data_IF_455694886447
#
_entry.id   IF_455694886447
#
_cell.length_a   1.000
_cell.length_b   1.000
_cell.length_c   1.000
_cell.angle_alpha   90.00
_cell.angle_beta   90.00
_cell.angle_gamma   90.00
#
_symmetry.space_group_name_H-M   'P 1'
#
loop_
_entity.id
_entity.type
_entity.pdbx_description
1 polymer ?
#
# COMPACT_ATOMS: atom_id res chain seq x y z
N UNK A 1 -23.63 23.75 -31.81
CA UNK A 1 -22.73 22.72 -31.02
C UNK A 1 -22.96 21.63 -30.94
N UNK A 2 -22.17 20.75 -30.82
CA UNK A 2 -23.01 19.11 -30.69
C UNK A 2 -22.18 19.20 -29.35
N UNK A 3 -23.26 19.15 -28.77
CA UNK A 3 -23.19 18.51 -27.10
C UNK A 3 -22.58 17.14 -27.13
N UNK A 4 -21.26 16.96 -26.87
CA UNK A 4 -20.88 15.71 -26.74
C UNK A 4 -21.43 14.52 -25.52
N UNK A 5 -22.07 13.96 -25.99
CA UNK A 5 -22.69 13.00 -24.38
C UNK A 5 -21.03 12.76 -23.70
N UNK A 6 -21.02 12.83 -22.62
CA UNK A 6 -19.70 12.44 -21.41
C UNK A 6 -19.76 11.41 -21.34
N UNK A 7 -18.89 10.40 -21.48
CA UNK A 7 -18.19 8.76 -20.89
C UNK A 7 -18.81 8.84 -19.51
N UNK A 8 -19.15 7.60 -19.50
CA UNK A 8 -19.29 7.30 -17.87
C UNK A 8 -17.63 7.58 -17.15
N UNK A 9 -16.80 7.29 -17.33
CA UNK A 9 -15.63 7.67 -16.46
C UNK A 9 -15.63 9.28 -16.17
N UNK A 10 -15.60 10.15 -17.45
CA UNK A 10 -15.92 11.66 -17.52
C UNK A 10 -17.13 11.57 -16.16
N UNK A 11 -17.72 11.50 -16.34
CA UNK A 11 -19.06 11.44 -15.84
C UNK A 11 -18.69 11.64 -14.20
N UNK A 12 -18.05 10.30 -13.94
CA UNK A 12 -17.44 10.23 -12.59
C UNK A 12 -16.09 11.34 -12.14
N UNK A 13 -15.12 11.11 -13.23
CA UNK A 13 -14.35 12.67 -12.48
C UNK A 13 -14.71 13.85 -12.58
N UNK A 14 -15.77 14.15 -13.44
CA UNK A 14 -16.61 15.58 -13.01
C UNK A 14 -16.93 15.62 -12.06
N UNK A 15 -17.83 14.67 -11.38
CA UNK A 15 -18.10 14.40 -10.00
C UNK A 15 -17.17 14.51 -8.67
N UNK A 16 -16.08 13.90 -9.02
CA UNK A 16 -15.01 13.98 -8.16
C UNK A 16 -14.64 15.22 -7.79
N UNK A 17 -13.67 15.77 -9.16
CA UNK A 17 -13.46 17.22 -9.35
C UNK A 17 -14.68 18.23 -8.79
N UNK A 18 -16.03 17.89 -8.51
CA UNK A 18 -17.07 18.92 -7.56
C UNK A 18 -16.65 18.88 -6.68
N UNK A 19 -16.95 17.63 -5.83
CA UNK A 19 -16.78 17.22 -4.70
C UNK A 19 -15.38 17.57 -4.32
N UNK A 20 -14.26 17.46 -4.34
CA UNK A 20 -12.87 17.98 -4.07
C UNK A 20 -12.96 19.40 -4.09
N UNK A 21 -13.70 20.12 -5.11
CA UNK A 21 -13.49 21.52 -5.20
C UNK A 21 -14.55 22.74 -3.89
N UNK A 22 -15.63 21.63 -4.21
CA UNK A 22 -16.05 21.99 -2.23
C UNK A 22 -15.59 21.64 -1.31
N UNK A 23 -14.95 20.58 -0.83
CA UNK A 23 -14.62 20.13 0.29
C UNK A 23 -13.18 21.14 0.51
N UNK A 24 -12.55 21.29 -0.27
CA UNK A 24 -11.46 22.69 -0.55
C UNK A 24 -11.77 23.77 0.19
N UNK A 25 -12.99 24.58 -0.43
CA UNK A 25 -13.80 25.64 -0.06
C UNK A 25 -14.36 26.01 1.16
N UNK A 26 -14.99 24.92 1.63
CA UNK A 26 -16.16 25.08 2.53
C UNK A 26 -15.46 23.71 3.57
N UNK A 27 -14.50 23.31 4.41
CA UNK A 27 -13.67 22.87 5.17
C UNK A 27 -14.66 22.28 6.15
N UNK A 28 -15.88 23.33 6.62
CA UNK A 28 -16.77 22.59 7.79
C UNK A 28 -17.99 22.56 6.99
N UNK A 29 -17.90 21.43 5.46
CA UNK A 29 -19.63 21.50 4.91
C UNK A 29 -19.68 19.72 5.05
N UNK A 30 -21.02 19.68 5.04
CA UNK A 30 -21.52 18.31 5.34
C UNK A 30 -22.11 17.76 3.85
N UNK A 31 -21.06 16.59 3.17
CA UNK A 31 -21.68 16.17 2.26
C UNK A 31 -22.99 15.22 2.65
N UNK A 32 -24.23 15.38 2.27
CA UNK A 32 -25.54 14.72 1.97
C UNK A 32 -25.58 13.81 0.62
N UNK A 33 -26.69 13.29 0.68
CA UNK A 33 -27.32 12.86 -0.30
C UNK A 33 -26.00 12.05 -1.57
N UNK A 34 -24.93 11.13 -0.82
CA UNK A 34 -23.78 10.72 -0.90
C UNK A 34 -24.28 8.58 -1.79
N UNK A 35 -24.91 8.44 -0.82
CA UNK A 35 -25.51 7.04 -1.15
C UNK A 35 -25.96 6.44 -2.48
N UNK A 36 -26.56 7.70 -2.78
CA UNK A 36 -27.30 7.46 -4.08
C UNK A 36 -26.62 7.34 -5.45
N UNK A 37 -25.32 7.70 -5.19
CA UNK A 37 -23.90 7.63 -6.14
C UNK A 37 -23.49 6.70 -6.35
N UNK A 38 -23.39 5.64 -5.15
CA UNK A 38 -22.60 4.22 -5.21
C UNK A 38 -23.20 3.26 -6.23
N UNK A 39 -24.84 3.20 -6.36
CA UNK A 39 -25.30 2.79 -7.35
C UNK A 39 -25.88 3.34 -8.27
N UNK A 40 -24.92 4.39 -9.05
CA UNK A 40 -25.30 4.76 -10.40
C UNK A 40 -24.07 3.38 -11.31
N UNK A 41 -24.72 3.65 -12.52
CA UNK A 41 -24.27 2.49 -13.37
C UNK A 41 -22.56 2.97 -13.57
N UNK A 42 -22.14 4.35 -13.70
CA UNK A 42 -21.58 5.02 -13.90
C UNK A 42 -20.48 4.37 -13.01
N UNK A 43 -20.84 5.29 -11.64
CA UNK A 43 -19.84 4.56 -10.58
C UNK A 43 -19.60 3.01 -10.34
N UNK A 44 -20.74 2.14 -10.99
CA UNK A 44 -20.12 0.41 -10.45
C UNK A 44 -19.38 0.17 -11.62
N UNK A 45 -19.24 0.75 -13.35
CA UNK A 45 -18.61 0.25 -14.17
C UNK A 45 -17.05 0.81 -13.88
N UNK A 46 -16.63 1.81 -13.39
CA UNK A 46 -15.78 2.13 -12.79
C UNK A 46 -14.81 1.42 -12.02
N UNK A 47 -15.59 0.87 -10.70
CA UNK A 47 -15.69 0.37 -9.85
C UNK A 47 -14.95 -0.82 -10.44
N UNK A 48 -15.88 -1.93 -11.04
CA UNK A 48 -15.88 -3.12 -11.55
C UNK A 48 -14.50 -3.09 -12.42
N UNK A 49 -13.99 -1.89 -13.01
CA UNK A 49 -12.81 -2.04 -13.92
C UNK A 49 -11.83 -1.61 -12.96
N UNK A 50 -11.42 -1.60 -11.85
CA UNK A 50 -10.39 -1.62 -11.06
C UNK A 50 -10.47 -2.54 -10.07
N UNK A 51 -11.73 -3.19 -9.59
CA UNK A 51 -11.71 -4.55 -9.30
C UNK A 51 -11.08 -5.44 -9.58
N UNK A 52 -11.62 -5.48 -11.28
CA UNK A 52 -10.85 -6.14 -12.21
C UNK A 52 -9.37 -6.29 -12.39
N UNK A 53 -9.30 -5.39 -12.69
CA UNK A 53 -7.48 -4.98 -12.74
C UNK A 53 -7.28 -5.53 -11.81
N UNK A 54 -7.50 -5.54 -10.24
CA UNK A 54 -6.44 -5.73 -9.58
C UNK A 54 -6.65 -7.64 -9.27
N UNK A 55 -7.51 -8.51 -9.99
CA UNK A 55 -6.89 -9.79 -10.21
C UNK A 55 -7.53 -10.42 -9.03
N UNK A 56 -8.27 -9.81 -7.98
CA UNK A 56 -8.23 -11.08 -7.33
C UNK A 56 -8.65 -12.03 -6.70
N UNK A 57 -8.45 -12.75 -5.92
CA UNK A 57 -9.66 -14.00 -5.86
C UNK A 57 -10.88 -14.01 -5.71
N UNK A 58 -11.90 -15.34 -5.62
CA UNK A 58 -12.78 -15.00 -4.81
C UNK A 58 -13.09 -15.15 -3.96
N UNK A 59 -14.35 -14.79 -3.12
CA UNK A 59 -14.99 -14.24 -1.57
C UNK A 59 -15.36 -15.52 -0.98
N UNK A 60 -15.82 -15.40 0.14
CA UNK A 60 -16.50 -17.18 0.74
C UNK A 60 -17.56 -17.49 -0.27
N UNK A 61 -18.42 -16.36 -1.40
CA UNK A 61 -19.29 -17.39 -1.96
C UNK A 61 -18.90 -17.70 -3.87
N UNK A 62 -17.07 -17.72 -3.43
CA UNK A 62 -16.66 -18.45 -4.97
C UNK A 62 -17.17 -17.95 -6.20
N UNK A 63 -17.54 -16.71 -6.33
CA UNK A 63 -17.98 -16.06 -7.75
C UNK A 63 -17.16 -15.42 -8.01
N UNK A 64 -15.94 -15.76 -9.30
CA UNK A 64 -14.76 -15.23 -10.07
C UNK A 64 -15.33 -14.37 -11.04
N UNK A 65 -14.17 -13.43 -11.02
CA UNK A 65 -13.84 -12.79 -12.17
C UNK A 65 -14.59 -13.03 -13.51
N UNK A 66 -14.27 -14.02 -13.76
CA UNK A 66 -14.14 -14.99 -15.07
C UNK A 66 -15.69 -15.34 -15.40
N UNK A 67 -16.65 -16.11 -14.70
CA UNK A 67 -17.71 -15.96 -14.01
C UNK A 67 -19.17 -15.07 -14.08
N UNK A 68 -18.13 -13.77 -13.72
CA UNK A 68 -19.44 -12.86 -13.99
C UNK A 68 -19.24 -11.85 -15.18
N UNK A 69 -17.63 -12.34 -16.02
CA UNK A 69 -17.70 -11.84 -17.47
C UNK A 69 -18.43 -12.90 -18.35
N UNK A 70 -18.81 -14.12 -18.22
CA UNK A 70 -19.43 -15.16 -19.11
C UNK A 70 -21.07 -15.01 -18.93
N UNK A 71 -21.65 -14.27 -17.75
CA UNK A 71 -23.07 -14.31 -16.99
C UNK A 71 -23.50 -12.64 -18.39
N UNK A 72 -22.41 -11.86 -17.95
CA UNK A 72 -22.59 -10.57 -18.59
C UNK A 72 -22.72 -9.69 -17.60
N UNK A 73 -21.42 -8.71 -17.52
CA UNK A 73 -21.09 -7.62 -16.70
C UNK A 73 -21.99 -6.75 -16.36
N UNK A 74 -22.91 -6.67 -17.27
CA UNK A 74 -23.89 -5.03 -16.88
C UNK A 74 -25.11 -6.04 -16.15
N UNK A 75 -25.21 -6.49 -16.78
CA UNK A 75 -26.88 -7.66 -15.93
C UNK A 75 -26.50 -7.45 -14.79
N UNK A 76 -25.10 -8.06 -14.26
CA UNK A 76 -24.45 -8.47 -12.90
C UNK A 76 -24.50 -7.02 -12.32
N UNK A 77 -24.27 -6.25 -12.87
CA UNK A 77 -23.98 -4.63 -12.19
C UNK A 77 -25.27 -4.09 -12.27
N UNK A 78 -26.24 -3.93 -12.83
CA UNK A 78 -27.82 -3.82 -13.15
C UNK A 78 -28.34 -4.71 -11.41
N UNK A 79 -28.30 -5.57 -11.16
CA UNK A 79 -28.94 -6.46 -10.19
C UNK A 79 -28.10 -5.49 -8.57
N UNK A 80 -26.63 -5.68 -8.72
CA UNK A 80 -26.26 -4.85 -8.10
C UNK A 80 -26.66 -3.56 -7.61
N UNK A 81 -26.64 -2.60 -8.56
CA UNK A 81 -27.74 -1.14 -8.28
C UNK A 81 -28.65 -1.20 -7.88
N UNK A 82 -29.78 -2.26 -8.37
CA UNK A 82 -30.83 -2.53 -7.67
C UNK A 82 -30.98 -2.87 -6.32
N UNK A 83 -30.09 -3.99 -5.86
CA UNK A 83 -30.18 -3.78 -4.46
C UNK A 83 -29.47 -2.97 -3.37
N UNK A 84 -28.70 -2.00 -4.07
CA UNK A 84 -28.03 -1.12 -3.14
C UNK A 84 -29.21 0.44 -3.13
N UNK A 85 -29.88 0.20 -4.36
CA UNK A 85 -30.68 1.39 -4.29
C UNK A 85 -31.94 1.06 -3.53
N UNK A 86 -32.80 -0.18 -3.46
CA UNK A 86 -33.97 -0.80 -2.79
C UNK A 86 -33.11 -0.94 -1.15
N UNK A 87 -31.83 -1.28 -1.23
CA UNK A 87 -31.70 -1.23 0.31
C UNK A 87 -31.41 -2.76 0.76
N UNK A 88 -31.76 -3.63 0.06
CA UNK A 88 -31.68 -5.31 0.08
C UNK A 88 -30.08 -5.61 0.08
N UNK A 89 -29.25 -4.91 -0.42
CA UNK A 89 -27.87 -5.20 -0.22
C UNK A 89 -27.44 -5.57 1.18
N UNK A 90 -26.80 -6.47 1.66
CA UNK A 90 -26.41 -6.99 2.86
C UNK A 90 -24.76 -7.29 2.51
N UNK A 91 -24.08 -7.14 3.04
CA UNK A 91 -22.69 -7.61 3.01
C UNK A 91 -22.21 -8.71 3.55
N UNK A 92 -21.45 -9.62 2.61
CA UNK A 92 -21.36 -10.98 2.83
C UNK A 92 -19.94 -11.24 3.94
N UNK A 93 -19.64 -12.50 4.17
CA UNK A 93 -18.50 -12.24 5.32
C UNK A 93 -16.78 -12.82 3.95
N UNK A 94 -16.21 -12.02 5.09
CA UNK A 94 -15.05 -11.85 4.43
C UNK A 94 -14.28 -13.52 4.57
N UNK A 95 -13.55 -13.86 3.55
CA UNK A 95 -12.98 -15.13 3.64
C UNK A 95 -11.02 -14.70 3.80
N UNK A 96 -11.00 -15.16 5.20
CA UNK A 96 -9.58 -15.08 5.41
C UNK A 96 -8.37 -15.74 5.05
N UNK A 97 -7.68 -15.23 4.47
CA UNK A 97 -5.91 -16.00 4.18
C UNK A 97 -4.54 -15.36 4.67
N UNK A 98 -4.05 -16.42 5.83
CA UNK A 98 -2.95 -16.30 5.92
C UNK A 98 -1.55 -16.07 5.32
N UNK A 99 -1.32 -14.52 5.55
CA UNK A 99 -0.24 -14.14 4.39
C UNK A 99 0.98 -14.15 5.48
N UNK A 100 1.92 -15.15 4.77
CA UNK A 100 3.03 -15.11 6.10
C UNK A 100 4.20 -13.83 5.93
N UNK A 101 4.64 -13.58 7.13
CA UNK A 101 5.72 -12.13 7.11
C UNK A 101 7.10 -12.47 7.27
N UNK A 102 7.52 -11.83 7.12
CA UNK A 102 9.12 -11.98 7.37
C UNK A 102 9.87 -12.93 8.37
N UNK A 103 9.16 -12.81 9.57
CA UNK A 103 9.50 -13.89 10.47
C UNK A 103 8.83 -14.91 10.71
N UNK A 104 10.01 -16.28 11.05
CA UNK A 104 9.01 -17.39 10.67
C UNK A 104 8.04 -17.96 11.67
N UNK A 105 6.91 -18.83 11.56
CA UNK A 105 6.07 -19.00 12.06
C UNK A 105 4.70 -17.75 12.37
N UNK A 106 4.95 -16.61 12.22
CA UNK A 106 4.30 -15.59 12.18
C UNK A 106 3.38 -14.91 10.54
N UNK A 107 1.82 -14.85 11.02
CA UNK A 107 1.39 -14.51 9.72
C UNK A 107 0.55 -12.98 9.82
N UNK A 108 -0.30 -13.01 8.98
CA UNK A 108 -0.78 -11.32 8.60
C UNK A 108 -2.08 -12.28 8.01
N UNK A 109 -3.32 -12.04 8.62
CA UNK A 109 -4.81 -12.16 8.36
C UNK A 109 -4.88 -11.58 7.26
N UNK A 110 -5.69 -11.97 5.88
CA UNK A 110 -6.47 -10.74 4.80
C UNK A 110 -7.68 -11.33 4.86
N UNK A 111 -7.87 -10.62 4.87
CA UNK A 111 -10.16 -10.63 4.41
C UNK A 111 -10.65 -10.42 2.77
N UNK A 112 -10.45 -11.77 2.18
CA UNK A 112 -10.73 -11.35 0.70
C UNK A 112 -12.52 -11.14 0.56
N UNK A 113 -12.93 -9.62 0.97
CA UNK A 113 -14.64 -9.91 0.26
C UNK A 113 -14.86 -10.38 -0.34
N UNK A 114 -16.58 -10.81 -0.69
CA UNK A 114 -16.81 -11.28 -2.27
C UNK A 114 -16.86 -10.09 -2.99
N UNK A 115 -16.93 -10.41 -4.47
CA UNK A 115 -16.62 -9.49 -5.93
C UNK A 115 -18.04 -8.52 -5.70
N UNK A 116 -19.27 -8.86 -5.14
CA UNK A 116 -20.35 -7.95 -5.02
C UNK A 116 -19.79 -6.39 -4.28
N UNK A 117 -18.89 -7.01 -2.95
CA UNK A 117 -18.78 -6.18 -2.02
C UNK A 117 -17.64 -5.39 -2.59
N UNK A 118 -16.47 -5.78 -2.90
CA UNK A 118 -15.76 -5.24 -3.53
C UNK A 118 -15.96 -4.04 -4.72
N UNK A 119 -16.60 -4.73 -5.23
CA UNK A 119 -17.69 -3.45 -6.23
C UNK A 119 -18.10 -2.37 -5.56
N UNK A 120 -19.29 -2.44 -4.65
CA UNK A 120 -19.57 -1.96 -3.73
C UNK A 120 -18.84 -0.74 -3.20
N UNK A 121 -17.51 -1.35 -2.54
CA UNK A 121 -16.36 -0.38 -1.50
C UNK A 121 -15.64 0.43 -2.27
N UNK A 122 -15.31 0.12 -3.57
CA UNK A 122 -14.60 0.48 -4.78
C UNK A 122 -15.31 1.81 -5.23
N UNK A 123 -17.15 1.52 -5.77
CA UNK A 123 -18.05 2.67 -5.90
C UNK A 123 -18.03 3.75 -4.93
N UNK A 124 -18.11 3.17 -3.65
CA UNK A 124 -18.30 3.94 -2.32
C UNK A 124 -16.60 4.80 -2.27
N UNK A 125 -15.79 4.54 -2.35
CA UNK A 125 -14.36 4.83 -2.44
C UNK A 125 -14.11 6.16 -3.52
N UNK A 126 -14.68 5.48 -4.43
CA UNK A 126 -14.33 7.11 -5.73
C UNK A 126 -15.12 8.08 -5.03
N UNK A 127 -16.44 7.81 -4.51
CA UNK A 127 -17.08 8.91 -4.27
C UNK A 127 -16.52 9.95 -2.96
N UNK A 128 -16.01 9.06 -1.95
CA UNK A 128 -15.36 9.50 -1.01
C UNK A 128 -14.32 10.11 -0.90
N UNK A 129 -12.80 9.21 -1.47
CA UNK A 129 -12.00 10.12 -1.72
C UNK A 129 -11.38 11.53 -2.18
N UNK A 130 -12.60 12.06 -2.91
CA UNK A 130 -12.33 13.46 -3.55
C UNK A 130 -12.39 14.66 -2.22
N UNK A 131 -13.47 14.15 -1.22
CA UNK A 131 -13.90 14.64 -0.39
C UNK A 131 -12.70 14.66 1.06
N UNK A 132 -12.28 13.44 1.31
CA UNK A 132 -11.57 13.17 2.27
C UNK A 132 -10.06 13.77 1.93
N UNK A 133 -9.57 13.24 0.67
CA UNK A 133 -8.37 13.81 0.05
C UNK A 133 -8.27 15.21 0.57
N UNK A 134 -9.24 16.15 0.13
CA UNK A 134 -8.79 17.54 0.84
C UNK A 134 -8.48 18.25 2.04
N UNK A 135 -8.53 16.75 2.56
CA UNK A 135 -8.67 17.29 4.21
C UNK A 135 -7.09 16.48 4.63
N UNK A 136 -6.77 15.84 4.26
CA UNK A 136 -5.20 15.10 3.84
C UNK A 136 -4.40 16.18 4.20
N UNK A 137 -3.32 15.38 5.46
CA UNK A 137 -2.33 16.39 5.76
C UNK A 137 -1.02 15.75 4.87
N UNK A 138 -0.41 17.03 4.85
CA UNK A 138 0.55 16.91 3.80
C UNK A 138 2.10 15.96 4.24
N UNK A 139 1.70 15.69 5.49
CA UNK A 139 2.85 14.51 5.95
C UNK A 139 1.87 13.26 5.76
N UNK A 140 0.90 12.83 4.95
CA UNK A 140 0.42 11.80 4.73
C UNK A 140 0.80 11.37 3.80
N UNK A 141 1.70 10.30 3.03
CA UNK A 141 1.97 9.81 1.84
C UNK A 141 1.23 8.53 1.34
N UNK A 142 0.66 7.25 2.54
CA UNK A 142 0.46 6.62 2.14
C UNK A 142 -0.67 6.37 1.55
N UNK A 143 -1.50 5.66 0.61
CA UNK A 143 -3.03 5.71 -0.05
C UNK A 143 -3.23 7.18 -0.62
N UNK A 144 -2.86 7.78 -1.10
CA UNK A 144 -2.93 9.11 -1.91
C UNK A 144 -2.43 9.45 -3.16
N UNK A 145 -3.48 9.60 -3.77
CA UNK A 145 -3.22 10.12 -5.33
C UNK A 145 -2.34 11.35 -5.10
N UNK A 146 -1.24 10.44 -6.13
CA UNK A 146 0.21 11.40 -6.59
C UNK A 146 1.10 11.63 -5.94
N UNK A 147 1.28 10.92 -4.75
CA UNK A 147 2.27 10.87 -3.55
C UNK A 147 2.48 9.33 -3.35
N UNK A 148 3.88 9.09 -3.02
CA UNK A 148 4.33 8.07 -3.12
C UNK A 148 5.14 7.44 -1.96
N UNK A 149 5.65 6.11 -1.81
CA UNK A 149 6.71 5.76 0.04
C UNK A 149 7.96 6.41 -0.64
N UNK A 150 8.05 6.57 -2.09
CA UNK A 150 9.72 7.26 -2.47
C UNK A 150 9.44 9.12 -1.85
N UNK A 151 8.36 9.70 -2.22
CA UNK A 151 8.05 10.63 -1.82
C UNK A 151 8.26 10.67 -0.08
N UNK A 152 7.82 10.29 0.81
CA UNK A 152 7.88 9.89 1.88
C UNK A 152 9.57 10.04 2.73
N UNK A 153 10.08 9.02 2.24
CA UNK A 153 11.81 8.71 1.92
C UNK A 153 12.57 9.82 1.76
N UNK A 154 12.32 10.73 0.22
CA UNK A 154 13.03 12.38 -0.03
C UNK A 154 12.54 12.94 1.03
N UNK A 155 11.21 12.85 1.68
CA UNK A 155 10.93 13.88 2.98
C UNK A 155 11.76 14.20 4.10
N UNK A 156 11.85 12.53 4.16
CA UNK A 156 12.95 12.11 5.63
C UNK A 156 14.22 12.74 4.99
N UNK A 157 15.25 12.89 3.66
CA UNK A 157 16.41 13.08 3.43
C UNK A 157 16.30 14.17 3.70
N UNK A 158 15.42 14.83 3.28
CA UNK A 158 15.39 16.60 3.27
C UNK A 158 15.33 17.10 4.88
N UNK A 159 14.75 16.84 5.58
CA UNK A 159 14.76 16.85 7.31
C UNK A 159 15.77 16.70 7.97
N UNK A 160 16.78 15.33 7.58
CA UNK A 160 17.70 15.14 7.65
C UNK A 160 18.65 16.30 7.55
N UNK A 161 18.82 16.76 6.58
CA UNK A 161 19.70 18.11 5.79
C UNK A 161 19.33 19.19 6.77
N UNK A 162 18.50 19.17 6.91
CA UNK A 162 17.86 20.66 7.36
C UNK A 162 18.40 20.28 9.06
N UNK A 163 19.09 19.46 9.61
CA UNK A 163 19.24 19.21 11.03
C UNK A 163 18.44 18.25 12.02
N UNK A 164 17.45 17.80 11.54
CA UNK A 164 16.61 16.90 12.09
C UNK A 164 17.00 15.44 12.65
N UNK A 165 17.78 15.70 13.41
CA UNK A 165 18.97 14.57 13.46
C UNK A 165 18.03 13.24 14.50
N UNK A 166 16.70 13.31 15.30
CA UNK A 166 16.53 12.95 16.34
C UNK A 166 14.84 11.89 15.52
N UNK A 167 14.78 10.50 15.48
CA UNK A 167 14.34 10.28 15.18
C UNK A 167 13.25 8.72 15.53
N UNK A 168 12.24 9.41 15.91
CA UNK A 168 11.18 8.29 16.74
C UNK A 168 10.74 7.41 15.15
N UNK A 169 10.95 6.03 15.49
CA UNK A 169 10.77 4.95 14.02
C UNK A 169 9.55 4.07 14.83
N UNK A 170 8.37 4.17 14.58
CA UNK A 170 7.10 4.04 15.76
C UNK A 170 6.59 3.14 14.43
N UNK A 171 6.13 2.12 15.21
CA UNK A 171 5.45 0.95 14.64
C UNK A 171 4.04 1.02 15.54
N UNK A 172 2.66 0.58 14.59
CA UNK A 172 1.25 0.81 15.72
C UNK A 172 1.47 -0.73 15.67
N UNK A 173 0.56 -1.39 16.91
CA UNK A 173 0.12 -3.13 17.16
C UNK A 173 -1.41 -2.93 16.32
N UNK A 174 -1.56 -3.75 15.45
CA UNK A 174 -2.47 -4.88 14.63
C UNK A 174 -3.41 -3.30 14.42
N UNK A 175 -2.88 -1.93 13.78
CA UNK A 175 -3.49 -0.68 13.30
C UNK A 175 -4.97 -1.04 12.42
N UNK A 176 -5.47 -1.90 11.90
CA UNK A 176 -6.14 -2.19 11.14
C UNK A 176 -7.62 -2.88 11.97
N UNK A 177 -7.14 -3.29 13.20
CA UNK A 177 -7.72 -4.26 14.11
C UNK A 177 -8.36 -3.70 15.58
N UNK A 178 -7.27 -2.70 15.63
CA UNK A 178 -7.70 -2.22 17.25
C UNK A 178 -8.69 -0.41 17.11
N UNK A 179 -8.87 -0.14 15.80
CA UNK A 179 -9.64 0.92 15.80
C UNK A 179 -11.07 0.95 16.19
N UNK A 180 -11.57 1.57 16.76
CA UNK A 180 -12.81 1.90 17.04
C UNK A 180 -13.80 2.03 16.88
N UNK A 181 -15.16 1.53 16.28
CA UNK A 181 -16.24 1.91 15.17
C UNK A 181 -16.52 2.84 15.60
N UNK A 182 -16.46 3.64 16.78
CA UNK A 182 -17.21 4.58 17.07
C UNK A 182 -16.31 5.88 17.07
N UNK A 183 -15.48 5.55 17.02
CA UNK A 183 -14.10 6.94 16.76
C UNK A 183 -14.24 6.87 15.15
N UNK A 184 -13.99 5.49 14.62
CA UNK A 184 -14.24 5.85 13.48
C UNK A 184 -15.39 6.08 12.06
N UNK A 185 -16.63 5.82 12.95
CA UNK A 185 -17.88 6.68 12.12
C UNK A 185 -17.91 7.99 12.51
N UNK A 186 -17.06 8.54 14.12
CA UNK A 186 -17.02 9.92 14.29
C UNK A 186 -16.65 10.75 13.10
N UNK A 187 -15.59 10.09 12.75
CA UNK A 187 -14.05 10.42 12.16
C UNK A 187 -15.16 10.96 10.41
N UNK A 188 -15.90 10.11 10.07
CA UNK A 188 -16.25 9.99 8.64
C UNK A 188 -17.71 11.13 8.58
N UNK A 189 -18.67 11.28 9.92
CA UNK A 189 -19.66 12.43 10.18
C UNK A 189 -19.49 13.50 10.21
N UNK A 190 -18.27 14.51 10.77
CA UNK A 190 -17.49 15.23 9.99
C UNK A 190 -17.57 15.68 8.83
N UNK A 191 -17.73 14.78 7.68
CA UNK A 191 -17.62 15.80 6.51
C UNK A 191 -19.19 14.68 5.72
N UNK A 192 -19.56 14.09 6.36
CA UNK A 192 -20.57 13.06 5.98
C UNK A 192 -22.00 13.52 6.32
N UNK A 193 -23.10 13.96 6.11
CA UNK A 193 -24.35 13.99 6.70
C UNK A 193 -25.13 12.33 6.56
N UNK A 194 -24.84 12.08 5.22
CA UNK A 194 -25.97 11.02 4.76
C UNK A 194 -25.54 10.00 5.47
N UNK A 195 -26.92 9.86 6.41
CA UNK A 195 -26.89 8.59 7.15
C UNK A 195 -26.96 7.08 6.66
N UNK A 196 -27.36 6.68 4.64
CA UNK A 196 -27.65 5.64 4.65
C UNK A 196 -25.83 4.76 3.87
N UNK A 197 -24.88 6.50 3.80
CA UNK A 197 -23.95 6.07 3.54
C UNK A 197 -23.09 5.39 4.40
N UNK A 198 -23.17 6.08 5.78
CA UNK A 198 -22.60 5.87 7.05
C UNK A 198 -22.74 4.44 7.37
N UNK A 199 -24.61 4.12 7.31
CA UNK A 199 -24.85 2.71 8.19
C UNK A 199 -24.16 1.53 6.78
N UNK A 200 -23.96 1.70 5.45
CA UNK A 200 -23.28 1.24 4.74
C UNK A 200 -21.71 0.56 5.15
N UNK A 201 -21.02 2.37 5.61
CA UNK A 201 -19.23 1.46 5.27
C UNK A 201 -19.40 1.23 7.06
N UNK A 202 -20.51 1.34 8.12
CA UNK A 202 -20.78 0.65 9.26
C UNK A 202 -20.70 -0.93 8.74
N UNK A 203 -21.93 -1.59 7.80
CA UNK A 203 -21.61 -3.12 7.64
C UNK A 203 -20.61 -3.46 6.88
N UNK A 204 -19.49 -2.66 5.91
CA UNK A 204 -18.59 -3.34 5.89
C UNK A 204 -17.77 -3.71 7.35
N UNK A 205 -17.96 -2.52 8.22
CA UNK A 205 -17.12 -2.01 9.21
C UNK A 205 -16.93 -4.02 9.94
N UNK A 206 -18.35 -4.18 10.43
CA UNK A 206 -19.30 -5.14 11.30
C UNK A 206 -18.92 -6.65 10.40
N UNK A 207 -18.61 -6.77 9.50
CA UNK A 207 -18.55 -7.75 8.05
C UNK A 207 -17.93 -9.50 9.20
N UNK A 208 -18.70 -10.40 8.88
CA UNK A 208 -17.99 -12.10 9.73
C UNK A 208 -16.92 -12.08 8.65
N UNK A 209 -15.74 -12.83 9.42
CA UNK A 209 -14.76 -13.29 8.81
C UNK A 209 -14.93 -14.81 8.85
N UNK A 210 -14.61 -15.46 7.25
CA UNK A 210 -14.60 -17.02 7.74
C UNK A 210 -13.06 -17.52 7.65
N UNK A 211 -12.88 -18.24 8.71
CA UNK A 211 -11.64 -18.56 8.84
C UNK A 211 -11.62 -20.32 7.76
N UNK A 212 -10.61 -20.69 7.18
CA UNK A 212 -11.11 -22.41 6.60
C UNK A 212 -9.24 -22.80 7.27
N UNK A 213 -9.39 -23.80 7.87
CA UNK A 213 -8.57 -24.40 8.34
C UNK A 213 -8.12 -25.62 7.48
N UNK A 214 -6.92 -25.78 7.53
CA UNK A 214 -5.75 -26.70 7.25
C UNK A 214 -6.28 -28.26 6.40
N UNK A 215 -7.87 -28.74 7.21
CA UNK A 215 -8.22 -29.61 6.97
C UNK A 215 -10.16 -29.78 6.14
N UNK A 216 -10.06 -28.08 5.71
CA UNK A 216 -11.08 -27.64 5.29
C UNK A 216 -12.41 -27.51 5.97
N UNK A 217 -12.06 -28.14 7.37
CA UNK A 217 -13.36 -27.13 8.20
C UNK A 217 -13.53 -25.55 8.70
N UNK A 218 -14.66 -25.08 8.20
CA UNK A 218 -14.62 -23.41 7.86
C UNK A 218 -15.39 -22.93 9.52
N UNK A 219 -14.83 -21.81 10.02
CA UNK A 219 -14.83 -21.09 11.14
C UNK A 219 -15.70 -19.83 10.72
N UNK A 220 -16.76 -19.02 11.23
CA UNK A 220 -17.55 -17.54 10.63
C UNK A 220 -17.01 -17.60 12.41
N UNK A 221 -16.33 -15.98 12.31
CA UNK A 221 -16.31 -15.49 13.55
C UNK A 221 -16.81 -14.30 13.09
N UNK A 222 -17.25 -13.08 14.29
CA UNK A 222 -18.24 -11.81 14.10
C UNK A 222 -17.10 -10.95 15.29
N UNK A 223 -15.92 -11.36 15.25
CA UNK A 223 -14.93 -10.51 16.35
C UNK A 223 -14.74 -8.97 15.99
N UNK A 224 -15.04 -8.68 14.94
CA UNK A 224 -15.21 -7.06 14.39
C UNK A 224 -16.82 -6.43 15.51
N UNK A 225 -17.44 -7.17 14.88
CA UNK A 225 -19.02 -6.52 15.21
C UNK A 225 -19.00 -6.42 17.32
N UNK A 226 -18.65 -7.95 17.58
CA UNK A 226 -18.84 -7.87 18.79
C UNK A 226 -17.77 -7.37 20.08
N UNK A 227 -16.68 -6.75 19.58
CA UNK A 227 -15.68 -5.82 19.75
C UNK A 227 -15.77 -4.48 19.33
N UNK A 228 -16.94 -4.49 18.42
CA UNK A 228 -16.90 -2.71 17.92
C UNK A 228 -15.52 -2.17 17.54
N UNK A 229 -14.39 -2.74 17.04
CA UNK A 229 -13.42 -2.32 16.39
C UNK A 229 -12.78 -3.17 15.29
N UNK A 230 -12.25 -2.80 14.61
CA UNK A 230 -11.41 -3.39 13.32
C UNK A 230 -12.11 -3.18 12.28
N UNK A 231 -11.08 -3.31 11.57
CA UNK A 231 -11.75 -4.11 10.10
C UNK A 231 -11.31 -5.30 9.25
N UNK A 232 -12.03 -6.07 8.73
CA UNK A 232 -11.58 -7.08 7.33
C UNK A 232 -10.47 -6.21 6.93
N UNK A 233 -8.71 -6.87 7.08
CA UNK A 233 -7.70 -6.37 6.61
C UNK A 233 -7.79 -6.71 4.89
N UNK A 234 -7.75 -5.90 3.62
CA UNK A 234 -8.30 -6.38 2.71
C UNK A 234 -9.14 -5.84 1.84
N UNK A 235 -10.09 -5.21 2.31
CA UNK A 235 -11.20 -4.47 1.67
C UNK A 235 -10.61 -3.15 1.06
N UNK A 236 -11.41 -2.85 -0.36
CA UNK A 236 -10.98 -1.72 -0.86
C UNK A 236 -11.39 -0.28 -0.30
N UNK A 237 -12.28 -0.29 0.64
CA UNK A 237 -11.99 1.16 1.48
C UNK A 237 -11.12 1.14 2.76
N UNK A 238 -11.02 -0.03 3.46
CA UNK A 238 -9.50 -0.02 4.23
C UNK A 238 -8.96 1.10 4.38
N UNK A 239 -8.08 1.34 3.20
CA UNK A 239 -7.30 2.03 2.94
C UNK A 239 -7.21 3.68 3.11
N UNK A 240 -8.70 4.26 2.52
CA UNK A 240 -9.17 6.14 3.01
C UNK A 240 -9.47 5.62 4.07
N UNK A 241 -10.36 5.07 5.08
CA UNK A 241 -11.04 4.72 6.55
C UNK A 241 -9.70 5.24 7.32
N UNK A 242 -8.23 4.22 7.08
CA UNK A 242 -7.20 4.57 7.69
C UNK A 242 -6.56 5.93 7.70
N UNK A 243 -6.66 6.38 6.60
CA UNK A 243 -5.93 7.66 6.50
C UNK A 243 -6.66 9.28 7.13
N UNK A 244 -8.01 8.39 7.40
CA UNK A 244 -8.91 9.66 7.93
C UNK A 244 -8.85 9.59 9.37
N UNK A 245 -8.66 8.11 9.70
CA UNK A 245 -8.23 8.10 11.00
C UNK A 245 -6.81 8.61 11.52
N UNK A 246 -5.69 8.50 10.71
CA UNK A 246 -4.88 8.88 11.48
C UNK A 246 -4.28 10.06 11.22
N UNK A 247 -4.99 11.12 10.30
CA UNK A 247 -5.48 12.62 10.55
C UNK A 247 -5.68 12.91 11.38
N UNK A 248 -6.10 12.36 12.14
CA UNK A 248 -6.25 13.02 13.87
C UNK A 248 -5.40 13.29 14.85
N UNK A 249 -4.11 12.02 14.56
CA UNK A 249 -3.25 12.20 15.15
C UNK A 249 -2.29 13.17 14.77
N UNK A 250 -2.06 13.50 13.55
CA UNK A 250 -0.74 14.90 12.72
C UNK A 250 -1.70 16.02 13.13
N UNK A 251 -2.75 16.22 13.34
CA UNK A 251 -3.45 17.37 13.46
C UNK A 251 -3.57 17.56 15.25
N UNK A 252 -3.38 16.81 16.02
CA UNK A 252 -3.39 16.99 17.70
C UNK A 252 -2.08 16.74 17.94
N UNK A 253 -0.99 16.40 17.23
CA UNK A 253 0.34 16.49 17.07
C UNK A 253 0.72 18.08 16.81
N UNK A 254 -0.11 18.73 15.62
CA UNK A 254 0.08 20.34 15.17
C UNK A 254 -0.35 21.29 16.20
N UNK A 255 -1.76 20.57 16.37
CA UNK A 255 -2.57 21.82 17.31
C UNK A 255 -2.68 22.09 18.30
N UNK A 256 -1.37 20.96 19.35
CA UNK A 256 -1.30 21.27 20.59
C UNK A 256 0.11 21.76 20.46
N UNK A 257 0.44 22.06 19.40
CA UNK A 257 2.49 22.94 19.54
C UNK A 257 3.56 21.85 19.54
N UNK A 258 3.11 20.96 19.78
CA UNK A 258 4.55 19.47 19.24
C UNK A 258 5.41 19.52 18.68
N UNK A 259 4.73 19.68 16.82
CA UNK A 259 5.79 20.18 15.95
C UNK A 259 6.89 21.43 16.17
N UNK A 260 6.46 22.79 16.97
CA UNK A 260 6.69 23.44 16.96
C UNK A 260 8.12 23.54 18.39
N UNK A 261 6.90 22.87 19.40
CA UNK A 261 8.22 22.50 20.65
C UNK A 261 9.29 21.95 20.28
N UNK A 262 9.37 20.42 19.96
CA UNK A 262 10.61 20.03 19.27
C UNK A 262 10.62 20.02 17.79
N UNK A 263 10.63 21.03 17.75
CA UNK A 263 10.92 21.44 15.80
C UNK A 263 10.95 20.31 15.30
N UNK A 264 9.65 19.31 14.74
CA UNK A 264 9.86 18.27 14.32
C UNK A 264 8.36 18.07 13.56
N UNK A 265 9.14 17.18 12.66
CA UNK A 265 7.68 16.69 11.47
C UNK A 265 7.28 14.98 11.43
N UNK A 266 6.06 15.01 10.92
CA UNK A 266 5.84 13.73 10.85
C UNK A 266 5.77 13.06 9.58
N UNK A 267 5.89 12.05 9.15
CA UNK A 267 6.22 11.35 7.92
C UNK A 267 5.56 9.95 7.85
N UNK A 268 4.63 9.76 7.59
CA UNK A 268 3.20 8.76 7.68
C UNK A 268 3.09 8.15 5.87
N UNK A 269 2.94 6.78 6.19
CA UNK A 269 2.59 5.98 5.35
C UNK A 269 1.45 4.66 5.33
N UNK A 270 0.57 5.46 5.61
CA UNK A 270 -0.51 4.63 6.58
C UNK A 270 -0.54 4.21 7.60
N UNK A 271 -0.12 3.62 8.27
CA UNK A 271 -0.01 2.81 9.84
C UNK A 271 2.05 2.59 10.34
N UNK A 272 2.21 3.02 9.03
CA UNK A 272 3.93 3.05 9.59
C UNK A 272 4.13 4.73 9.04
N UNK A 273 4.91 4.88 10.61
CA UNK A 273 5.08 6.42 10.61
C UNK A 273 6.66 6.28 11.25
N UNK A 274 7.24 7.95 11.61
CA UNK A 274 8.43 8.51 11.73
C UNK A 274 8.27 9.99 11.97
N UNK A 275 8.54 10.21 13.05
CA UNK A 275 8.22 11.75 13.23
C UNK A 275 10.06 12.11 13.87
N UNK A 276 10.33 13.33 12.77
CA UNK A 276 12.14 13.63 12.90
C UNK A 276 11.80 14.91 13.45
N UNK A 277 12.46 15.32 14.53
CA UNK A 277 12.75 16.16 15.16
C UNK A 277 14.44 16.77 15.17
N UNK A 278 14.18 17.90 16.31
CA UNK A 278 15.46 18.89 16.70
C UNK A 278 15.73 18.39 18.50
N UNK A 279 14.71 18.58 18.77
CA UNK A 279 14.36 18.07 20.28
C UNK A 279 15.02 16.72 20.81
N UNK A 280 15.22 15.81 21.71
CA UNK A 280 15.30 14.59 22.00
C UNK A 280 14.26 13.29 21.53
N UNK A 281 14.73 12.40 20.93
CA UNK A 281 13.78 11.30 20.43
C UNK A 281 12.78 11.06 21.52
N UNK A 282 13.53 10.84 23.02
CA UNK A 282 12.71 10.28 23.93
C UNK A 282 11.54 10.76 24.72
N UNK A 283 11.43 12.24 24.71
CA UNK A 283 10.67 13.10 24.75
C UNK A 283 9.20 13.18 24.04
N UNK A 284 10.10 13.18 22.26
CA UNK A 284 8.80 12.89 21.58
C UNK A 284 8.42 11.56 21.69
N UNK A 285 8.71 10.63 21.56
CA UNK A 285 7.83 9.21 21.97
C UNK A 285 6.64 9.51 22.93
N UNK A 286 7.44 10.09 24.47
CA UNK A 286 6.45 9.91 25.14
C UNK A 286 5.60 10.89 25.47
N UNK A 287 5.53 11.84 24.07
CA UNK A 287 4.22 12.71 23.74
C UNK A 287 3.23 11.74 22.94
N UNK A 288 4.03 11.29 21.82
CA UNK A 288 3.46 10.27 20.78
C UNK A 288 2.33 9.19 21.27
N UNK A 289 3.59 8.31 22.57
CA UNK A 289 2.60 7.27 23.30
C UNK A 289 0.86 8.09 24.14
N UNK A 290 1.50 9.13 24.66
CA UNK A 290 0.17 9.91 25.08
C UNK A 290 -0.78 10.35 23.65
N UNK A 291 -0.92 11.11 23.18
CA UNK A 291 -1.97 10.61 21.97
C UNK A 291 -2.46 9.68 21.12
N UNK A 292 -0.87 8.82 20.95
CA UNK A 292 -1.53 6.98 20.47
C UNK A 292 -3.09 6.82 21.69
N UNK A 293 -2.32 6.26 22.86
CA UNK A 293 -3.16 6.04 23.81
C UNK A 293 -4.60 6.40 23.94
N UNK A 294 -4.49 8.20 23.83
CA UNK A 294 -6.15 9.06 23.85
C UNK A 294 -6.98 8.28 22.24
N UNK A 295 -6.27 7.96 20.96
CA UNK A 295 -6.42 8.07 19.89
C UNK A 295 -6.93 5.98 20.19
N UNK A 296 -6.26 5.22 20.95
CA UNK A 296 -6.85 3.73 21.29
C UNK A 296 -6.08 3.15 20.11
N UNK A 297 -4.75 3.64 20.16
CA UNK A 297 -3.55 2.73 19.10
C UNK A 297 -2.96 2.71 19.70
N UNK A 298 -2.34 0.98 20.20
CA UNK A 298 -1.09 1.57 21.12
C UNK A 298 0.05 1.69 20.27
N UNK A 299 0.85 1.66 20.54
CA UNK A 299 2.32 1.50 20.04
C UNK A 299 2.83 0.11 20.20
N UNK A 300 3.95 -0.03 19.42
CA UNK A 300 4.11 -1.76 19.25
C UNK A 300 6.36 -0.96 20.54
N UNK A 301 5.99 -1.04 21.00
CA UNK A 301 7.22 -0.99 22.09
C UNK A 301 8.58 -1.49 21.81
N UNK A 302 8.03 -2.74 21.39
CA UNK A 302 9.59 -4.18 20.43
C UNK A 302 10.21 -3.65 19.45
N UNK A 303 9.00 -2.90 18.63
CA UNK A 303 9.85 -2.73 17.11
C UNK A 303 10.19 -0.95 17.21
N UNK A 304 9.23 -0.22 18.25
CA UNK A 304 9.71 1.15 18.20
C UNK A 304 11.07 1.66 18.96
N UNK A 305 11.57 2.70 18.02
CA UNK A 305 12.98 3.04 18.34
C UNK A 305 13.37 4.29 18.30
N UNK A 306 13.86 4.62 19.38
CA UNK A 306 14.42 6.14 19.55
C UNK A 306 15.63 5.84 19.10
N UNK A 307 16.35 7.37 18.01
CA UNK A 307 17.61 6.65 17.63
C UNK A 307 18.06 8.67 16.91
N UNK A 308 19.53 8.43 16.31
CA UNK A 308 20.19 9.32 16.15
C UNK A 308 20.58 9.56 14.71
N UNK A 309 19.97 10.08 13.96
CA UNK A 309 20.51 9.62 12.44
C UNK A 309 21.61 10.78 12.34
N UNK A 310 22.84 11.03 11.37
CA UNK A 310 23.01 9.30 10.96
C UNK A 310 23.65 8.34 11.70
N UNK A 311 24.05 9.18 12.51
CA UNK A 311 24.99 8.09 13.67
C UNK A 311 24.33 6.37 13.51
N UNK A 312 23.28 6.62 13.83
CA UNK A 312 22.10 5.20 13.91
C UNK A 312 21.23 5.36 12.92
N UNK A 313 21.50 4.13 12.02
CA UNK A 313 20.61 4.12 10.75
C UNK A 313 19.43 3.20 10.73
N UNK A 314 18.65 3.32 11.08
CA UNK A 314 16.94 3.20 10.61
C UNK A 314 16.47 2.29 9.28
N UNK A 315 15.43 1.96 9.21
CA UNK A 315 14.45 1.47 7.96
C UNK A 315 13.62 1.84 8.01
N UNK A 316 13.05 2.57 7.08
CA UNK A 316 11.64 2.60 6.29
C UNK A 316 11.36 2.76 5.12
N UNK A 317 9.84 2.41 5.04
CA UNK A 317 9.71 1.61 3.54
C UNK A 317 10.19 0.52 2.83
N UNK A 318 11.26 0.10 3.88
CA UNK A 318 12.05 -1.27 3.34
C UNK A 318 13.63 -0.22 2.88
N UNK A 319 13.74 1.13 2.84
CA UNK A 319 14.89 1.61 2.85
C UNK A 319 15.54 1.64 4.26
N UNK A 320 16.92 1.48 3.97
CA UNK A 320 18.03 2.04 5.40
C UNK A 320 18.61 3.18 4.99
N UNK A 321 18.64 4.01 6.02
CA UNK A 321 18.75 5.79 6.04
C UNK A 321 19.98 5.96 7.18
N UNK A 322 20.90 6.40 6.95
CA UNK A 322 21.67 6.91 7.91
C UNK A 322 23.14 7.53 6.62
N UNK A 323 24.16 6.64 7.24
CA UNK A 323 25.68 7.01 6.76
C UNK A 323 25.91 6.07 5.73
N UNK A 324 26.62 6.43 4.16
CA UNK A 324 26.32 5.83 3.10
C UNK A 324 27.89 6.43 2.38
N UNK A 325 28.61 5.42 2.19
CA UNK A 325 30.00 5.59 1.26
C UNK A 325 29.75 5.71 -0.14
N UNK A 326 30.74 6.81 -0.56
CA UNK A 326 30.64 6.86 -2.24
C UNK A 326 32.13 6.11 -2.42
N UNK A 327 31.62 5.40 -3.38
CA UNK A 327 32.24 4.21 -4.41
C UNK A 327 34.06 4.86 -4.38
N UNK A 328 33.80 6.10 -5.14
CA UNK A 328 35.06 6.62 -5.62
C UNK A 328 35.73 7.25 -4.72
N UNK A 329 34.99 7.67 -3.59
CA UNK A 329 36.13 8.67 -2.96
C UNK A 329 35.96 8.78 -1.94
N UNK A 330 35.39 7.38 -1.37
CA UNK A 330 35.20 6.92 0.00
C UNK A 330 34.03 8.06 1.13
N UNK A 331 33.76 8.81 0.50
CA UNK A 331 33.15 10.19 1.39
C UNK A 331 32.14 9.91 2.25
N UNK A 332 31.88 9.51 3.21
CA UNK A 332 30.51 9.56 3.54
C UNK A 332 29.37 11.05 3.74
N UNK A 333 28.18 10.39 3.37
CA UNK A 333 27.04 11.18 3.41
C UNK A 333 26.03 10.58 3.41
N UNK A 334 25.04 11.62 4.17
CA UNK A 334 23.65 11.18 4.23
C UNK A 334 23.23 10.53 3.10
N UNK A 335 22.36 9.12 3.28
CA UNK A 335 21.91 8.54 1.74
C UNK A 335 21.04 7.50 2.46
N UNK A 336 20.22 6.87 1.67
CA UNK A 336 19.57 5.91 1.65
C UNK A 336 19.81 5.04 0.75
N UNK A 337 19.34 3.59 0.74
CA UNK A 337 19.90 2.15 0.31
C UNK A 337 18.71 1.14 0.56
N UNK A 338 18.41 0.34 -0.79
CA UNK A 338 17.43 -0.85 -0.01
C UNK A 338 17.83 -1.72 1.18
N UNK A 339 16.98 -2.04 2.43
CA UNK A 339 17.58 -2.76 3.38
C UNK A 339 18.19 -4.17 3.20
N UNK A 340 18.83 -4.75 3.98
CA UNK A 340 18.74 -6.13 4.03
C UNK A 340 17.74 -7.09 3.87
N UNK A 341 16.71 -6.77 4.77
CA UNK A 341 15.48 -7.71 4.59
C UNK A 341 14.73 -7.47 3.19
N UNK A 342 14.73 -6.64 2.62
CA UNK A 342 13.86 -5.83 1.61
C UNK A 342 14.62 -6.88 0.64
N UNK A 343 16.66 -7.06 0.12
CA UNK A 343 16.95 -7.74 -0.80
C UNK A 343 16.97 -9.41 -0.50
N UNK A 344 16.64 -9.62 1.09
CA UNK A 344 16.81 -11.25 1.38
C UNK A 344 14.98 -11.59 0.84
N UNK A 345 14.17 -10.79 0.95
CA UNK A 345 13.18 -11.01 0.50
C UNK A 345 12.56 -11.48 -0.61
N UNK A 346 13.52 -10.13 -1.90
CA UNK A 346 13.13 -10.69 -3.68
C UNK A 346 14.18 -11.80 -3.77
N UNK A 347 15.16 -12.14 -3.50
CA UNK A 347 15.86 -13.21 -3.40
C UNK A 347 15.32 -14.72 -3.02
N UNK A 348 14.54 -14.60 -2.38
CA UNK A 348 13.80 -15.37 -1.44
C UNK A 348 12.48 -15.78 -2.43
N UNK A 349 11.85 -14.92 -3.28
CA UNK A 349 10.85 -14.86 -4.41
C UNK A 349 11.15 -15.60 -5.20
N UNK A 350 12.54 -14.57 -5.57
CA UNK A 350 13.23 -15.51 -6.53
C UNK A 350 13.75 -16.97 -7.01
N UNK A 351 13.96 -17.43 -5.57
CA UNK A 351 14.05 -19.07 -5.19
C UNK A 351 13.08 -19.67 -5.24
N UNK A 352 11.94 -19.46 -4.72
CA UNK A 352 10.26 -20.04 -5.16
C UNK A 352 9.75 -20.24 -6.09
N UNK A 353 10.36 -19.30 -7.11
CA UNK A 353 9.86 -19.40 -8.66
C UNK A 353 11.06 -20.29 -9.15
N UNK A 354 11.71 -20.56 -9.10
CA UNK A 354 12.90 -21.33 -8.97
C UNK A 354 13.17 -22.92 -8.70
N UNK A 355 11.90 -23.56 -7.88
CA UNK A 355 11.51 -24.56 -7.26
C UNK A 355 11.59 -25.76 -8.49
N UNK A 356 12.20 -27.04 -8.45
CA UNK A 356 11.96 -28.46 -8.43
C UNK A 356 10.61 -28.15 -9.44
N UNK A 357 9.60 -28.03 -8.94
CA UNK A 357 8.05 -28.03 -8.95
C UNK A 357 7.83 -26.95 -10.53
N UNK A 358 8.50 -26.43 -10.61
CA UNK A 358 8.20 -25.50 -11.98
C UNK A 358 9.14 -26.33 -13.04
N UNK A 359 9.58 -27.01 -12.96
CA UNK A 359 10.81 -27.98 -14.38
C UNK A 359 9.89 -28.15 -15.46
N UNK A 360 8.98 -28.25 -15.57
CA UNK A 360 8.05 -28.48 -16.92
C UNK A 360 8.01 -27.04 -17.35
N UNK A 361 7.62 -25.93 -16.43
CA UNK A 361 7.59 -24.14 -17.64
C UNK A 361 8.20 -24.15 -18.64
N UNK A 362 7.95 -23.59 -19.41
CA UNK A 362 8.94 -23.04 -20.62
C UNK A 362 9.66 -22.16 -20.05
N UNK A 363 10.69 -22.15 -20.61
CA UNK A 363 12.21 -21.23 -20.64
C UNK A 363 11.91 -19.71 -20.83
N UNK A 364 11.07 -19.33 -21.78
CA UNK A 364 10.92 -18.23 -21.98
C UNK A 364 9.93 -17.53 -20.92
N UNK A 365 8.52 -18.63 -20.63
CA UNK A 365 8.11 -17.99 -19.66
C UNK A 365 8.53 -17.96 -17.90
N UNK A 366 9.25 -19.04 -17.83
CA UNK A 366 10.44 -18.95 -16.67
C UNK A 366 11.12 -17.29 -16.45
N UNK A 367 11.81 -17.07 -17.65
CA UNK A 367 12.68 -16.03 -17.74
C UNK A 367 11.51 -14.53 -18.03
N UNK A 368 11.25 -14.50 -18.46
CA UNK A 368 9.99 -13.24 -18.33
C UNK A 368 8.95 -13.26 -16.89
N UNK A 369 9.07 -14.28 -16.12
CA UNK A 369 8.43 -14.26 -14.81
C UNK A 369 9.67 -14.05 -13.72
N UNK A 370 10.89 -14.02 -13.94
CA UNK A 370 12.12 -13.32 -13.17
C UNK A 370 12.27 -11.70 -13.90
N UNK A 371 11.76 -11.70 -14.83
CA UNK A 371 12.33 -10.38 -15.40
C UNK A 371 11.23 -9.54 -14.81
N UNK A 372 9.81 -9.78 -14.90
CA UNK A 372 8.98 -8.87 -14.67
C UNK A 372 9.02 -9.13 -12.84
N UNK A 373 9.57 -10.03 -11.61
CA UNK A 373 9.96 -9.57 -10.43
C UNK A 373 10.86 -9.05 -10.39
N UNK A 374 12.23 -8.92 -11.15
CA UNK A 374 12.94 -7.78 -11.07
C UNK A 374 12.90 -6.29 -11.50
N UNK A 375 12.09 -6.58 -12.50
CA UNK A 375 11.87 -5.01 -13.04
C UNK A 375 10.87 -4.44 -11.79
N UNK A 376 9.90 -4.51 -11.52
CA UNK A 376 9.22 -4.27 -10.52
C UNK A 376 9.54 -3.96 -9.19
N UNK A 377 11.06 -4.96 -8.84
CA UNK A 377 11.63 -4.17 -7.80
C UNK A 377 12.26 -3.24 -7.67
N UNK A 378 13.16 -3.22 -8.79
CA UNK A 378 13.93 -2.07 -9.17
C UNK A 378 13.30 -1.04 -9.56
N UNK A 379 12.37 -0.93 -10.03
CA UNK A 379 10.90 0.32 -10.21
C UNK A 379 10.96 0.80 -8.77
N UNK A 380 10.45 0.24 -7.82
CA UNK A 380 10.23 0.75 -6.46
C UNK A 380 11.60 0.97 -6.05
N UNK A 381 13.05 0.31 -6.12
CA UNK A 381 14.05 0.81 -5.36
C UNK A 381 15.19 1.41 -6.27
N UNK A 382 14.98 3.26 -6.37
CA UNK A 382 15.39 3.37 -7.23
C UNK A 382 16.29 4.93 -6.66
N UNK A 383 15.90 4.75 -5.02
CA UNK A 383 16.74 5.80 -4.11
C UNK A 383 18.30 5.46 -3.59
N UNK A 384 18.95 6.46 -4.03
CA UNK A 384 20.78 6.05 -3.29
C UNK A 384 21.47 5.68 -3.96
N UNK A 385 21.86 4.80 -3.05
CA UNK A 385 23.44 3.66 -2.89
C UNK A 385 22.37 2.33 -3.44
N UNK A 386 21.81 1.97 -4.77
CA UNK A 386 20.95 0.68 -5.14
C UNK A 386 22.03 -0.18 -6.05
N UNK A 387 23.05 -0.21 -6.11
CA UNK A 387 24.10 -0.81 -7.63
C UNK A 387 24.85 -1.87 -6.82
N UNK A 388 25.13 -2.02 -5.53
CA UNK A 388 24.97 -3.03 -5.06
C UNK A 388 24.04 -4.21 -4.45
N UNK A 389 23.07 -3.49 -4.42
CA UNK A 389 21.60 -4.67 -4.11
C UNK A 389 21.10 -4.69 -5.33
N UNK A 390 21.63 -4.33 -6.57
CA UNK A 390 21.51 -4.65 -7.86
C UNK A 390 21.94 -5.90 -8.21
N UNK A 391 23.82 -5.59 -8.31
CA UNK A 391 24.58 -6.66 -8.62
C UNK A 391 24.45 -8.27 -7.85
N UNK A 392 23.99 -7.90 -6.06
CA UNK A 392 23.54 -8.87 -5.55
C UNK A 392 21.88 -9.83 -6.09
N UNK A 393 20.65 -9.17 -6.61
CA UNK A 393 20.13 -9.90 -7.04
C UNK A 393 20.68 -10.11 -8.23
N UNK A 394 21.08 -10.02 -9.46
CA UNK A 394 21.09 -10.18 -10.72
C UNK A 394 22.23 -12.00 -9.93
N UNK A 395 23.25 -11.61 -9.73
CA UNK A 395 24.40 -13.10 -9.46
C UNK A 395 22.95 -14.22 -9.12
N UNK A 396 22.15 -13.90 -7.67
CA UNK A 396 21.34 -14.48 -7.46
C UNK A 396 20.21 -15.20 -8.37
N UNK A 397 20.10 -14.09 -8.87
CA UNK A 397 19.19 -14.80 -10.18
C UNK A 397 19.66 -15.77 -11.25
N UNK A 398 20.53 -15.20 -11.83
CA UNK A 398 21.72 -15.91 -12.95
C UNK A 398 21.82 -17.30 -12.12
N UNK A 399 22.16 -17.37 -11.02
CA UNK A 399 22.69 -18.48 -10.36
C UNK A 399 21.61 -19.57 -10.53
N UNK A 400 20.25 -19.12 -9.75
CA UNK A 400 19.01 -19.72 -9.74
C UNK A 400 18.42 -20.20 -11.17
N UNK A 401 18.51 -19.41 -11.73
CA UNK A 401 18.22 -19.84 -13.57
C UNK A 401 18.65 -20.57 -14.05
N UNK A 402 20.56 -20.69 -13.77
CA UNK A 402 21.43 -21.69 -14.19
C UNK A 402 21.06 -23.04 -13.65
N UNK A 403 20.63 -22.91 -12.12
CA UNK A 403 20.65 -24.25 -11.57
C UNK A 403 18.98 -24.80 -12.03
N UNK A 404 18.08 -23.79 -12.26
CA UNK A 404 16.73 -24.56 -12.91
C UNK A 404 17.09 -25.22 -14.32
N UNK A 405 17.58 -24.26 -15.34
CA UNK A 405 18.05 -24.86 -16.25
C UNK A 405 18.49 -26.48 -16.85
N UNK A 406 20.04 -26.30 -15.66
CA UNK A 406 20.53 -27.68 -15.16
C UNK A 406 19.57 -29.06 -14.97
N UNK A 407 18.29 -28.68 -13.86
CA UNK A 407 17.71 -29.49 -13.63
C UNK A 407 16.40 -29.49 -14.72
N UNK A 408 16.14 -28.37 -16.02
CA UNK A 408 15.01 -29.13 -16.70
C UNK A 408 16.27 -30.12 -17.92
N UNK A 409 17.13 -29.70 -18.30
CA UNK A 409 18.10 -30.30 -19.37
C UNK A 409 18.46 -31.48 -18.84
N UNK A 410 18.64 -31.89 -17.16
CA UNK A 410 19.39 -32.71 -16.99
C UNK A 410 20.75 -32.84 -16.67
N UNK A 411 21.32 -31.60 -16.64
CA UNK A 411 22.94 -31.30 -17.34
C UNK A 411 23.63 -31.85 -15.88
N UNK A 412 24.80 -32.52 -15.51
CA UNK A 412 25.50 -33.03 -14.56
C UNK A 412 26.33 -31.96 -14.05
N UNK A 413 27.24 -31.96 -15.78
CA UNK A 413 28.59 -30.67 -15.27
C UNK A 413 28.67 -29.95 -16.40
N UNK A 414 29.35 -29.05 -16.52
CA UNK A 414 29.75 -27.63 -17.21
C UNK A 414 29.06 -26.70 -17.32
N UNK A 415 28.21 -26.11 -16.20
CA UNK A 415 26.78 -25.67 -15.81
C UNK A 415 27.12 -24.21 -16.45
N UNK A 416 28.08 -23.67 -16.00
CA UNK A 416 29.07 -21.99 -16.22
C UNK A 416 29.18 -21.96 -17.96
N UNK A 417 29.94 -23.45 -18.24
CA UNK A 417 29.95 -23.37 -19.88
C UNK A 417 28.76 -23.46 -20.59
N UNK A 418 27.89 -24.42 -20.32
CA UNK A 418 26.39 -24.66 -21.18
C UNK A 418 25.31 -22.96 -20.86
N UNK A 419 25.46 -22.48 -19.96
CA UNK A 419 24.49 -21.72 -19.49
C UNK A 419 25.66 -20.72 -18.74
N UNK A 420 26.29 -20.04 -19.41
CA UNK A 420 27.29 -18.74 -19.39
C UNK A 420 26.18 -17.66 -18.53
N UNK A 421 26.56 -16.79 -18.17
CA UNK A 421 26.17 -15.26 -18.29
C UNK A 421 25.75 -14.76 -19.17
N UNK A 422 26.33 -14.54 -20.26
CA UNK A 422 25.83 -13.92 -21.90
C UNK A 422 25.02 -14.67 -22.08
N UNK A 423 25.18 -16.40 -22.12
CA UNK A 423 23.63 -16.72 -22.98
C UNK A 423 22.36 -16.62 -22.04
N UNK A 424 22.37 -16.36 -20.79
CA UNK A 424 21.61 -16.29 -20.14
C UNK A 424 20.61 -14.51 -20.16
N UNK A 425 21.80 -13.76 -20.54
CA UNK A 425 20.94 -12.80 -21.17
C UNK A 425 20.87 -12.47 -22.36
N UNK A 426 21.93 -12.79 -23.25
CA UNK A 426 21.94 -12.52 -24.54
C UNK A 426 20.63 -13.74 -25.57
N UNK A 427 20.52 -14.48 -24.92
CA UNK A 427 19.91 -15.64 -25.44
C UNK A 427 18.48 -15.76 -24.42
N UNK A 428 18.89 -15.68 -23.61
CA UNK A 428 17.61 -16.10 -22.58
C UNK A 428 16.51 -14.89 -22.16
N UNK A 429 17.43 -13.41 -22.18
CA UNK A 429 16.19 -12.42 -22.26
C UNK A 429 16.43 -12.25 -20.79
N UNK A 430 17.33 -12.77 -19.87
CA UNK A 430 17.45 -12.29 -19.07
C UNK A 430 17.92 -10.85 -18.57
N UNK A 431 16.99 -9.48 -17.46
CA UNK A 431 17.66 -8.61 -17.26
C UNK A 431 18.69 -8.40 -16.32
N UNK A 432 19.60 -7.40 -17.18
CA UNK A 432 20.64 -6.70 -16.25
C UNK A 432 19.73 -5.22 -15.72
N UNK A 433 19.71 -5.99 -14.10
CA UNK A 433 19.39 -4.44 -13.41
C UNK A 433 20.61 -3.63 -13.28
N UNK A 434 20.49 -2.77 -14.39
CA UNK A 434 21.68 -1.28 -14.66
C UNK A 434 20.80 -0.31 -13.67
N UNK A 435 21.46 0.23 -12.90
CA UNK A 435 21.15 2.05 -12.34
C UNK A 435 20.61 2.59 -13.43
N UNK A 436 19.11 2.85 -13.75
CA UNK A 436 18.95 3.74 -14.69
C UNK A 436 20.01 5.45 -14.44
N UNK A 437 20.73 5.45 -15.25
CA UNK A 437 22.03 6.52 -15.57
C UNK A 437 21.14 7.80 -15.68
N UNK A 438 20.21 8.48 -15.06
CA UNK A 438 19.50 9.94 -14.54
C UNK A 438 20.59 10.00 -13.30
N UNK A 439 21.89 10.45 -13.31
CA UNK A 439 22.40 11.50 -12.59
C UNK A 439 21.37 12.22 -11.46
N UNK A 440 20.76 11.58 -10.76
CA UNK A 440 19.79 12.24 -10.25
C UNK A 440 20.23 13.68 -9.24
N UNK A 441 20.07 14.81 -9.87
CA UNK A 441 20.62 15.95 -9.60
C UNK A 441 20.10 16.80 -8.07
N UNK A 442 19.77 15.97 -7.06
CA UNK A 442 18.88 15.80 -6.16
C UNK A 442 19.96 16.38 -4.92
N UNK A 443 21.38 15.87 -5.30
CA UNK A 443 22.51 16.17 -4.34
C UNK A 443 22.78 17.53 -4.72
N UNK A 444 22.40 18.28 -5.96
CA UNK A 444 23.33 19.19 -6.38
C UNK A 444 22.64 20.52 -6.88
N UNK A 445 21.11 20.34 -7.03
CA UNK A 445 19.65 21.19 -7.71
C UNK A 445 18.72 21.52 -6.50
N UNK A 446 18.69 22.84 -5.77
CA UNK A 446 17.45 23.81 -5.70
C UNK A 446 17.39 24.36 -6.98
N UNK A 447 16.27 24.79 -7.36
CA UNK A 447 15.77 25.30 -8.70
C UNK A 447 14.47 24.73 -9.68
N UNK A 448 13.29 24.76 -9.07
CA UNK A 448 12.26 24.27 -9.92
C UNK A 448 12.47 23.69 -11.21
N UNK A 449 10.91 22.82 -11.17
CA UNK A 449 10.08 22.66 -12.24
C UNK A 449 9.37 21.31 -12.52
N UNK A 450 7.62 21.30 -12.92
CA UNK A 450 6.95 20.03 -12.65
C UNK A 450 7.56 19.05 -13.72
N UNK A 451 6.95 17.86 -13.51
CA UNK A 451 5.77 16.83 -14.33
C UNK A 451 6.05 14.84 -14.02
N UNK A 452 5.47 14.44 -14.43
CA UNK A 452 5.57 13.17 -14.33
C UNK A 452 4.92 11.83 -13.38
N UNK A 453 3.92 11.73 -13.54
CA UNK A 453 3.01 10.31 -12.78
C UNK A 453 3.88 9.40 -12.34
N UNK A 454 3.83 8.48 -11.44
CA UNK A 454 4.35 7.38 -11.87
C UNK A 454 3.52 6.39 -10.96
N UNK A 455 2.63 5.58 -10.76
CA UNK A 455 1.43 4.54 -10.78
C UNK A 455 1.99 3.82 -9.04
N UNK A 456 1.54 4.04 -7.62
CA UNK A 456 2.20 3.02 -6.40
C UNK A 456 0.74 1.96 -6.30
N UNK A 457 1.51 0.91 -5.79
CA UNK A 457 0.54 -0.23 -5.09
C UNK A 457 -1.16 0.28 -4.81
N UNK A 458 -1.57 -0.51 -5.09
CA UNK A 458 -3.29 -0.24 -5.37
C UNK A 458 -3.53 -2.08 -3.94
N UNK A 459 -4.47 -1.78 -2.89
CA UNK A 459 -5.10 -3.01 -2.44
C UNK A 459 -5.56 -3.59 -3.59
N UNK A 460 -6.26 -4.84 -3.06
CA UNK A 460 -6.73 -5.88 -3.93
C UNK A 460 -7.99 -5.22 -4.05
#
# INVERSE_FOLDING_TARGET
MTDKRLTGSEKVRRLQTVLHAKAKESAAHRFHALVDKVWRMDFLWEAWKLVRRNGGSAGVDGETIAEVKQRGVEAWLQELSQDLREGTYTPKAVRQVLIPKKQPGKFRPLGIPCLRDRVAQTSAMLILSPIFEADLQPEQYGYCDGRSAKDAVKRIHHLLNRGHREVVDADLSNYFGEIPHAEWMKSLARRISDGRMLRLIKAWLEMPVVEEDKTGGKRRTNRARRERKGAPQGSPISPLLSNIYMRRFILGWKLLGYARQFGAELVCYADDFCVLGRASATEMLVVITRLMNRLKLPINAQKTQCLRCPEEAFEFLGYRIGWNYRPKTGTRYIGTRPSKGSIQSICRRISEQTEARFGLMDAEEMVRRLNWIMSGWANYFTLGQVNPAYCAIDRHAMRRLRQWFCRKHKIQSGKYVRFSDVRLRKTYGLHHLAPTTKNVPWAKACVQRKAGCGKTARPV
#
